data_IF_510507226126
#
_entry.id   IF_510507226126
#
_cell.length_a   1.000
_cell.length_b   1.000
_cell.length_c   1.000
_cell.angle_alpha   90.00
_cell.angle_beta   90.00
_cell.angle_gamma   90.00
#
_symmetry.space_group_name_H-M   'P 1'
#
loop_
_entity.id
_entity.type
_entity.pdbx_description
1 polymer ?
#
# COMPACT_ATOMS: atom_id res chain seq x y z
N UNK A 1 6.43 -30.85 -41.29
CA UNK A 1 6.47 -31.22 -39.51
C UNK A 1 7.26 -29.87 -38.85
N UNK A 2 8.42 -29.51 -39.99
CA UNK A 2 9.36 -28.29 -39.46
C UNK A 2 8.57 -27.10 -39.50
N UNK A 3 7.91 -26.48 -40.21
CA UNK A 3 7.17 -25.20 -40.79
C UNK A 3 6.23 -25.48 -39.57
N UNK A 4 5.53 -26.34 -39.10
CA UNK A 4 3.95 -26.38 -38.10
C UNK A 4 4.48 -26.22 -36.83
N UNK A 5 6.15 -26.97 -36.95
CA UNK A 5 6.47 -26.18 -35.28
C UNK A 5 7.26 -25.31 -35.50
N UNK A 6 7.52 -24.62 -36.34
CA UNK A 6 8.03 -22.96 -36.19
C UNK A 6 6.88 -22.06 -35.99
N UNK A 7 5.98 -22.19 -36.48
CA UNK A 7 4.71 -21.64 -36.63
C UNK A 7 4.11 -21.56 -35.08
N UNK A 8 4.26 -22.98 -34.67
CA UNK A 8 3.50 -23.22 -33.48
C UNK A 8 4.52 -22.04 -32.12
N UNK A 9 5.88 -22.34 -32.57
CA UNK A 9 6.99 -21.82 -31.45
C UNK A 9 6.62 -20.48 -31.31
N UNK A 10 6.53 -19.48 -32.38
CA UNK A 10 6.38 -17.85 -32.89
C UNK A 10 5.03 -17.61 -31.83
N UNK A 11 3.73 -18.57 -32.19
CA UNK A 11 2.66 -18.10 -31.51
C UNK A 11 3.04 -17.97 -29.91
N UNK A 12 3.29 -19.21 -29.40
CA UNK A 12 3.69 -19.26 -28.32
C UNK A 12 4.58 -18.17 -27.53
N UNK A 13 5.76 -18.05 -28.36
CA UNK A 13 6.53 -17.15 -28.10
C UNK A 13 5.49 -15.81 -27.90
N UNK A 14 4.97 -15.18 -28.60
CA UNK A 14 4.17 -13.89 -28.44
C UNK A 14 2.75 -14.27 -27.59
N UNK A 15 1.94 -14.97 -27.48
CA UNK A 15 1.29 -15.46 -26.46
C UNK A 15 1.51 -15.39 -25.09
N UNK A 16 2.17 -16.29 -24.74
CA UNK A 16 2.79 -16.87 -23.25
C UNK A 16 2.73 -15.59 -22.33
N UNK A 17 3.76 -14.50 -22.55
CA UNK A 17 4.15 -13.84 -21.95
C UNK A 17 2.93 -12.97 -21.86
N UNK A 18 2.03 -12.20 -22.90
CA UNK A 18 0.80 -11.56 -22.48
C UNK A 18 -0.11 -12.47 -21.42
N UNK A 19 -0.34 -13.72 -21.53
CA UNK A 19 -1.46 -14.46 -20.92
C UNK A 19 -0.89 -14.39 -19.07
N UNK A 20 0.45 -14.33 -19.41
CA UNK A 20 0.99 -14.48 -18.26
C UNK A 20 0.58 -13.00 -17.20
N UNK A 21 1.28 -11.99 -17.89
CA UNK A 21 1.23 -10.57 -17.25
C UNK A 21 -0.35 -10.55 -17.38
N UNK A 22 -1.22 -10.87 -17.29
CA UNK A 22 -2.81 -10.89 -17.78
C UNK A 22 -3.28 -11.29 -16.07
N UNK A 23 -3.05 -12.37 -16.12
CA UNK A 23 -2.93 -13.57 -15.17
C UNK A 23 -2.45 -12.99 -13.87
N UNK A 24 -1.44 -12.35 -13.78
CA UNK A 24 -0.47 -11.96 -12.99
C UNK A 24 -1.30 -10.03 -12.60
N UNK A 25 -1.62 -9.80 -13.21
CA UNK A 25 -2.37 -8.54 -12.83
C UNK A 25 -4.10 -8.82 -12.40
N UNK A 26 -4.37 -9.63 -13.12
CA UNK A 26 -5.93 -10.31 -11.97
C UNK A 26 -5.34 -11.14 -10.66
N UNK A 27 -5.04 -11.34 -10.37
CA UNK A 27 -4.01 -12.33 -9.30
C UNK A 27 -3.73 -10.70 -8.03
N UNK A 28 -3.49 -9.91 -8.76
CA UNK A 28 -2.94 -8.63 -7.97
C UNK A 28 -4.17 -7.69 -7.28
N UNK A 29 -5.19 -7.31 -8.65
CA UNK A 29 -6.56 -7.03 -8.59
C UNK A 29 -7.48 -7.40 -7.26
N UNK A 30 -7.11 -8.86 -7.33
CA UNK A 30 -7.81 -9.74 -6.01
C UNK A 30 -7.03 -9.94 -4.77
N UNK A 31 -6.36 -9.91 -4.85
CA UNK A 31 -5.39 -9.42 -3.45
C UNK A 31 -5.13 -8.20 -3.02
N UNK A 32 -5.88 -7.25 -3.78
CA UNK A 32 -5.72 -5.66 -3.49
C UNK A 32 -7.63 -5.63 -2.71
N UNK A 33 -8.21 -6.27 -3.26
CA UNK A 33 -9.40 -5.87 -3.36
C UNK A 33 -9.70 -6.32 -2.12
N UNK A 34 -9.33 -7.70 -1.73
CA UNK A 34 -9.05 -8.28 -0.16
C UNK A 34 -8.85 -7.91 0.69
N UNK A 35 -7.54 -7.01 0.32
CA UNK A 35 -6.46 -6.33 1.53
C UNK A 35 -7.09 -5.29 2.19
N UNK A 36 -8.36 -4.67 1.08
CA UNK A 36 -9.01 -3.47 1.13
C UNK A 36 -9.88 -3.59 2.06
N UNK A 37 -10.43 -4.74 2.28
CA UNK A 37 -12.00 -4.93 2.63
C UNK A 37 -11.32 -5.73 3.73
N UNK A 38 -10.54 -6.27 4.04
CA UNK A 38 -10.03 -6.91 5.69
C UNK A 38 -8.98 -5.47 6.01
N UNK A 39 -8.66 -5.26 5.66
CA UNK A 39 -8.08 -3.72 6.52
C UNK A 39 -9.54 -2.73 7.30
N UNK A 40 -10.44 -2.58 6.51
CA UNK A 40 -11.80 -1.95 6.60
C UNK A 40 -12.37 -3.02 7.84
N UNK A 41 -12.85 -3.90 7.67
CA UNK A 41 -13.25 -4.89 8.42
C UNK A 41 -11.95 -4.83 9.86
N UNK A 42 -10.57 -4.89 10.28
CA UNK A 42 -9.75 -4.74 11.13
C UNK A 42 -10.20 -3.55 11.96
N UNK A 43 -10.47 -2.17 11.14
CA UNK A 43 -10.69 -1.14 11.58
C UNK A 43 -11.93 -0.93 12.20
N UNK A 44 -13.11 -1.43 11.52
CA UNK A 44 -14.47 -1.50 12.60
C UNK A 44 -14.17 -2.63 13.83
N UNK A 45 -13.42 -3.79 14.06
CA UNK A 45 -13.30 -4.24 14.72
C UNK A 45 -12.67 -3.71 15.60
N UNK A 46 -11.58 -2.95 15.36
CA UNK A 46 -10.72 -1.81 16.54
C UNK A 46 -11.40 -1.15 17.23
N UNK A 47 -12.27 -0.18 16.60
CA UNK A 47 -13.26 0.30 17.13
C UNK A 47 -14.49 -0.15 18.11
N UNK A 48 -15.08 -1.46 17.58
CA UNK A 48 -16.05 -1.86 18.83
C UNK A 48 -15.71 -2.46 20.20
N UNK A 49 -13.99 -2.97 19.72
CA UNK A 49 -13.29 -3.45 20.73
C UNK A 49 -12.86 -2.42 21.74
N UNK A 50 -12.01 -1.16 21.08
CA UNK A 50 -11.32 -0.33 22.19
C UNK A 50 -12.38 0.70 21.98
N UNK A 51 -13.57 1.04 21.99
CA UNK A 51 -14.30 2.16 21.84
C UNK A 51 -13.61 3.60 21.55
N UNK A 52 -12.51 3.12 20.55
CA UNK A 52 -12.36 4.45 19.61
C UNK A 52 -11.58 4.14 18.36
N UNK A 53 -11.67 5.09 17.45
CA UNK A 53 -10.97 5.05 15.93
C UNK A 53 -9.60 4.75 16.18
N UNK A 54 -8.74 4.00 15.03
CA UNK A 54 -7.16 3.84 15.48
C UNK A 54 -6.99 5.35 14.90
N UNK A 55 -7.67 6.13 14.71
CA UNK A 55 -6.97 7.53 14.26
C UNK A 55 -7.10 8.26 15.67
N UNK A 56 -7.91 8.21 16.28
CA UNK A 56 -7.98 8.45 17.93
C UNK A 56 -7.17 7.73 18.77
N UNK A 57 -7.37 6.57 19.14
CA UNK A 57 -5.81 5.68 19.24
C UNK A 57 -4.85 6.54 19.16
N UNK A 58 -4.21 6.77 17.78
CA UNK A 58 -2.76 7.30 17.39
C UNK A 58 -2.52 8.69 18.12
N UNK A 59 -3.84 9.31 18.24
CA UNK A 59 -3.47 10.69 18.56
C UNK A 59 -4.07 10.53 20.45
N UNK A 60 -4.38 9.83 21.10
CA UNK A 60 -4.51 10.17 22.33
C UNK A 60 -3.48 9.14 23.40
N UNK A 61 -3.36 8.23 22.44
CA UNK A 61 -2.59 6.96 23.39
C UNK A 61 -1.11 7.26 23.35
N UNK A 62 -0.76 8.06 23.93
CA UNK A 62 0.80 9.09 24.11
C UNK A 62 0.47 10.43 24.07
N UNK A 63 -0.27 11.23 24.55
CA UNK A 63 -0.41 12.67 25.21
C UNK A 63 0.55 13.74 24.33
N UNK A 64 1.90 14.22 24.78
CA UNK A 64 2.40 15.68 24.42
C UNK A 64 3.99 14.96 24.32
N UNK A 65 4.08 13.35 23.89
CA UNK A 65 5.25 13.12 24.40
C UNK A 65 6.14 12.88 22.68
N UNK A 66 6.88 13.65 22.50
CA UNK A 66 7.30 14.87 21.20
C UNK A 66 8.74 13.57 20.80
N UNK A 67 8.82 12.45 21.74
CA UNK A 67 10.20 12.21 21.29
C UNK A 67 10.58 10.62 21.07
N UNK A 68 9.14 10.06 20.19
CA UNK A 68 9.47 8.77 20.07
C UNK A 68 8.19 8.34 18.53
N UNK A 69 8.25 9.21 17.82
CA UNK A 69 7.10 8.94 16.90
C UNK A 69 7.27 7.34 16.41
N UNK A 70 8.57 6.56 16.24
CA UNK A 70 9.01 5.43 15.87
C UNK A 70 8.60 4.64 16.72
N UNK A 71 8.48 4.84 18.29
CA UNK A 71 7.96 3.94 18.60
C UNK A 71 6.10 3.81 19.18
N UNK A 72 5.76 4.95 18.45
CA UNK A 72 4.61 4.55 18.65
C UNK A 72 3.70 4.19 17.81
N UNK A 73 4.44 4.37 16.17
CA UNK A 73 3.95 3.78 15.32
C UNK A 73 4.10 2.41 15.39
N UNK A 74 4.66 1.80 15.85
CA UNK A 74 5.12 0.29 16.30
C UNK A 74 3.93 -0.32 17.53
N UNK A 75 3.38 0.44 18.09
CA UNK A 75 2.55 0.59 18.85
C UNK A 75 1.31 0.38 18.68
N UNK A 76 1.02 1.28 17.87
CA UNK A 76 -0.55 1.11 17.08
C UNK A 76 -0.18 0.32 16.28
N UNK A 77 0.77 -0.01 15.45
CA UNK A 77 0.85 -1.19 14.24
C UNK A 77 -0.01 -2.24 14.98
N UNK A 78 1.23 -2.49 16.25
CA UNK A 78 1.06 -3.94 16.96
C UNK A 78 -0.51 -4.28 16.94
N UNK A 79 -1.14 -3.44 17.71
CA UNK A 79 -2.36 -3.08 18.46
C UNK A 79 -3.69 -3.71 17.00
N UNK A 80 -3.29 -2.60 15.75
CA UNK A 80 -4.46 -2.68 15.00
C UNK A 80 -4.30 -3.74 14.29
N UNK A 81 -2.86 -4.64 14.43
CA UNK A 81 -2.77 -5.82 13.26
C UNK A 81 -3.11 -7.09 14.38
N UNK A 82 -3.39 -6.94 15.56
CA UNK A 82 -4.47 -8.02 16.63
C UNK A 82 -5.25 -8.27 16.15
N UNK A 83 -6.07 -7.31 15.29
CA UNK A 83 -7.92 -7.91 14.95
C UNK A 83 -7.68 -8.24 13.37
N UNK A 84 -6.43 -8.25 13.21
CA UNK A 84 -6.65 -8.84 11.44
C UNK A 84 -6.23 -10.42 11.75
N UNK A 85 -7.11 -11.34 11.18
CA UNK A 85 -7.58 -12.71 11.05
C UNK A 85 -6.42 -13.55 10.64
N UNK A 86 -5.91 -14.21 11.64
CA UNK A 86 -4.92 -15.20 11.98
C UNK A 86 -3.32 -14.32 12.52
N UNK A 87 -2.47 -15.32 13.05
CA UNK A 87 -1.47 -14.77 13.23
C UNK A 87 -0.01 -13.77 12.60
N UNK A 88 0.31 -12.78 13.22
CA UNK A 88 0.49 -11.69 12.40
C UNK A 88 2.41 -12.10 13.32
N UNK A 89 3.64 -11.68 12.74
CA UNK A 89 4.98 -11.69 13.00
C UNK A 89 5.37 -10.44 12.88
N UNK A 90 5.39 -9.60 14.14
CA UNK A 90 6.27 -8.63 13.52
C UNK A 90 8.10 -9.31 13.42
N UNK A 91 8.51 -7.82 12.87
CA UNK A 91 10.13 -8.14 12.89
C UNK A 91 10.57 -7.46 13.37
N UNK A 92 12.15 -7.23 13.46
CA UNK A 92 13.01 -5.76 14.03
C UNK A 92 13.27 -5.06 13.18
N UNK A 93 12.80 -4.84 11.95
CA UNK A 93 13.11 -4.21 10.85
C UNK A 93 12.07 -3.36 10.28
N UNK A 94 12.70 -1.87 10.63
CA UNK A 94 11.94 -0.98 9.40
C UNK A 94 11.99 -1.34 8.05
N UNK A 95 10.75 -0.52 7.40
CA UNK A 95 10.48 -1.39 5.78
C UNK A 95 12.11 -0.73 4.85
N UNK A 96 12.32 -0.32 4.97
CA UNK A 96 13.41 -0.03 4.20
C UNK A 96 14.90 -1.06 4.81
N UNK A 97 14.91 -1.26 5.92
CA UNK A 97 15.93 -1.99 6.16
C UNK A 97 15.60 -3.96 6.06
N UNK A 98 13.93 -3.91 6.18
CA UNK A 98 13.34 -5.23 5.54
C UNK A 98 13.80 -5.97 4.05
N UNK A 99 13.86 -4.08 2.76
CA UNK A 99 13.68 -4.61 1.80
C UNK A 99 14.75 -4.92 1.63
N UNK A 100 16.10 -3.91 2.78
CA UNK A 100 17.52 -4.31 2.46
C UNK A 100 17.90 -6.07 2.64
N UNK A 101 17.63 -6.53 3.46
CA UNK A 101 18.17 -7.61 4.13
C UNK A 101 17.09 -8.70 3.03
N UNK A 102 16.47 -8.27 2.38
CA UNK A 102 15.66 -9.43 1.71
C UNK A 102 16.31 -9.23 0.28
N UNK A 103 17.66 -8.08 0.14
CA UNK A 103 17.41 -7.53 -1.39
C UNK A 103 16.37 -7.38 -2.15
N UNK A 104 15.40 -6.63 -1.59
CA UNK A 104 14.68 -6.21 -2.58
C UNK A 104 14.71 -4.83 -2.72
N UNK A 105 14.24 -4.31 -4.01
CA UNK A 105 14.57 -2.56 -4.69
C UNK A 105 13.35 -2.17 -4.59
N UNK A 106 12.81 -1.20 -4.02
CA UNK A 106 11.36 -0.47 -4.31
C UNK A 106 11.50 0.10 -5.38
N UNK A 107 10.42 0.45 -6.20
CA UNK A 107 10.23 0.84 -7.16
C UNK A 107 9.09 1.55 -7.24
N UNK A 108 9.48 3.07 -8.10
CA UNK A 108 8.08 3.38 -8.43
C UNK A 108 7.53 2.91 -9.16
N UNK A 109 6.26 3.89 -9.69
CA UNK A 109 4.83 3.15 -10.87
C UNK A 109 5.63 2.94 -12.40
N UNK A 110 6.96 3.70 -12.57
CA UNK A 110 7.11 3.71 -13.56
C UNK A 110 8.50 2.46 -13.20
N UNK A 111 8.78 2.01 -12.61
CA UNK A 111 9.90 0.87 -12.13
C UNK A 111 10.88 1.00 -11.84
N UNK A 112 11.53 2.61 -12.05
CA UNK A 112 12.46 3.54 -11.44
C UNK A 112 13.18 3.02 -10.05
N UNK A 113 13.76 2.51 -9.71
CA UNK A 113 13.99 2.36 -7.76
C UNK A 113 13.71 3.86 -7.40
N UNK A 114 13.12 3.49 -5.85
CA UNK A 114 12.76 4.82 -5.23
C UNK A 114 13.92 4.49 -3.56
N UNK A 115 14.67 5.87 -2.86
CA UNK A 115 14.50 5.26 -1.53
C UNK A 115 13.42 5.56 -0.81
N UNK A 116 12.52 6.67 -1.12
CA UNK A 116 11.56 7.02 -0.80
C UNK A 116 10.52 6.19 -0.01
N UNK A 117 10.53 5.77 1.63
CA UNK A 117 9.19 4.76 2.32
C UNK A 117 8.21 5.75 2.74
N UNK A 118 6.95 5.19 1.94
CA UNK A 118 5.80 5.89 2.34
C UNK A 118 5.75 5.86 4.27
N UNK A 119 5.97 4.68 4.92
CA UNK A 119 5.74 3.83 6.28
C UNK A 119 7.03 3.28 6.74
N UNK A 120 7.95 4.15 7.29
CA UNK A 120 9.52 3.70 7.55
C UNK A 120 9.45 4.11 9.49
N UNK A 121 8.44 4.36 9.88
CA UNK A 121 8.37 4.32 11.34
C UNK A 121 8.05 3.43 12.20
N UNK A 122 7.23 2.59 11.88
CA UNK A 122 6.93 1.13 12.11
C UNK A 122 8.09 -0.05 11.90
N UNK A 123 8.24 -0.48 12.58
CA UNK A 123 8.79 -2.00 12.39
C UNK A 123 7.38 -2.72 10.97
N UNK A 124 8.31 -3.96 10.17
CA UNK A 124 7.32 -4.58 9.29
C UNK A 124 6.98 -5.93 10.35
N UNK A 125 5.32 -5.57 10.13
CA UNK A 125 4.57 -7.17 10.41
C UNK A 125 3.90 -7.65 9.43
N UNK A 126 4.16 -9.15 9.55
CA UNK A 126 3.49 -10.10 8.27
C UNK A 126 2.85 -10.64 8.73
N UNK A 127 1.75 -10.67 7.91
CA UNK A 127 -0.05 -11.12 8.42
C UNK A 127 0.89 -12.92 7.75
N UNK A 128 -0.32 -13.70 7.97
CA UNK A 128 -0.47 -15.23 7.63
C UNK A 128 -0.15 -15.54 6.13
N UNK A 129 -0.77 -14.52 5.44
CA UNK A 129 -0.75 -14.48 4.26
C UNK A 129 0.42 -14.26 2.82
N UNK A 130 1.66 -13.81 4.33
CA UNK A 130 2.76 -13.17 3.69
C UNK A 130 2.77 -11.65 2.97
N UNK A 131 1.51 -10.51 3.39
CA UNK A 131 1.23 -9.31 3.08
C UNK A 131 2.64 -8.88 4.24
N UNK A 132 2.83 -7.79 3.73
CA UNK A 132 3.95 -6.72 4.58
C UNK A 132 3.30 -5.59 5.09
N UNK A 133 3.22 -5.22 6.52
CA UNK A 133 3.06 -4.24 6.60
C UNK A 133 3.79 -2.96 7.75
N UNK A 134 3.52 -1.71 7.27
CA UNK A 134 4.18 -0.60 8.17
C UNK A 134 3.32 0.42 8.22
N UNK A 135 3.69 1.34 8.96
CA UNK A 135 3.09 2.16 9.48
C UNK A 135 3.69 3.49 9.91
N UNK A 136 2.79 4.50 9.65
CA UNK A 136 3.73 6.20 9.83
C UNK A 136 1.87 7.07 10.19
N UNK A 137 3.07 7.31 11.45
CA UNK A 137 1.63 8.10 12.23
C UNK A 137 1.62 9.36 12.04
N UNK A 138 0.67 9.81 12.82
CA UNK A 138 -0.03 10.82 12.30
C UNK A 138 0.22 11.88 13.33
N UNK A 139 1.88 13.00 12.41
CA UNK A 139 2.26 13.93 13.94
C UNK A 139 1.15 14.36 14.91
N UNK A 140 1.58 14.08 15.75
CA UNK A 140 0.53 14.22 17.43
C UNK A 140 0.09 15.87 17.30
N UNK A 141 0.56 16.97 16.20
CA UNK A 141 0.17 18.40 16.11
C UNK A 141 -1.41 18.31 15.50
N UNK A 142 -1.16 17.29 14.67
CA UNK A 142 -2.28 17.39 13.60
C UNK A 142 -3.58 17.14 14.04
N UNK A 143 -4.65 17.89 14.07
CA UNK A 143 -6.12 17.75 14.49
C UNK A 143 -6.74 17.85 12.89
N UNK A 144 -5.88 16.36 12.24
CA UNK A 144 -6.67 16.43 10.67
C UNK A 144 -7.75 15.22 11.19
N UNK A 145 -8.29 14.96 10.07
CA UNK A 145 -9.59 13.77 9.81
C UNK A 145 -9.16 12.65 9.88
N UNK A 146 -7.71 12.49 8.88
CA UNK A 146 -7.05 11.71 8.89
C UNK A 146 -5.40 11.27 9.70
N UNK A 147 -5.18 10.19 9.89
CA UNK A 147 -4.00 9.53 10.19
C UNK A 147 -4.34 8.38 10.88
N UNK A 148 -3.68 7.29 11.14
CA UNK A 148 -2.30 7.69 10.80
C UNK A 148 -2.38 7.12 9.11
N UNK A 149 -1.23 6.67 8.68
CA UNK A 149 -0.92 6.06 7.26
C UNK A 149 -0.67 4.54 7.36
N UNK A 150 -1.09 3.80 6.86
CA UNK A 150 -0.79 2.36 6.76
C UNK A 150 -0.66 1.62 5.30
N UNK A 151 0.63 1.27 5.15
CA UNK A 151 1.71 0.79 4.27
C UNK A 151 1.37 -0.94 4.07
N UNK A 152 1.03 -1.31 2.42
CA UNK A 152 1.07 -2.98 2.48
C UNK A 152 2.15 -2.94 1.05
N UNK A 153 2.77 -3.89 1.13
CA UNK A 153 2.72 -4.74 -0.03
C UNK A 153 1.84 -5.79 0.27
N UNK A 154 1.11 -6.25 -0.70
CA UNK A 154 0.03 -7.63 -1.25
C UNK A 154 0.22 -8.57 -1.52
N UNK A 155 1.67 -9.06 -2.04
CA UNK A 155 2.06 -10.14 -2.50
C UNK A 155 3.29 -10.26 -2.01
N UNK A 156 4.22 -9.51 -0.63
CA UNK A 156 5.03 -9.85 0.13
C UNK A 156 6.38 -9.63 -0.27
N UNK A 157 7.06 -10.31 -0.13
CA UNK A 157 8.69 -10.17 -0.88
C UNK A 157 8.10 -10.88 -2.70
N UNK A 158 7.29 -10.74 -3.20
CA UNK A 158 7.47 -10.90 -4.80
C UNK A 158 7.24 -10.10 -5.32
N UNK A 159 8.15 -10.30 -6.79
CA UNK A 159 8.38 -9.40 -7.64
C UNK A 159 6.72 -8.38 -8.19
N UNK A 160 6.42 -7.43 -8.51
CA UNK A 160 6.91 -5.96 -8.70
C UNK A 160 8.05 -5.34 -7.61
N UNK A 161 7.17 -5.32 -6.46
CA UNK A 161 7.78 -4.31 -5.22
C UNK A 161 7.74 -3.34 -5.74
N UNK A 162 6.56 -2.72 -6.66
CA UNK A 162 6.05 -1.05 -6.74
C UNK A 162 5.23 -0.47 -6.53
N UNK A 163 5.23 0.30 -6.17
CA UNK A 163 4.18 1.62 -5.87
C UNK A 163 2.90 1.36 -7.30
N UNK A 164 2.02 1.70 -6.52
CA UNK A 164 0.59 1.33 -7.50
C UNK A 164 0.66 -0.27 -8.05
N UNK A 165 1.81 -1.08 -7.77
CA UNK A 165 1.32 -2.11 -8.32
C UNK A 165 0.80 -3.29 -7.20
N UNK A 166 1.68 -3.48 -6.45
CA UNK A 166 1.67 -4.41 -5.18
C UNK A 166 1.90 -3.41 -4.09
N UNK A 167 2.75 -2.64 -3.92
CA UNK A 167 2.63 -1.96 -2.84
C UNK A 167 1.46 -0.68 -2.82
N UNK A 168 1.04 -0.55 -1.61
CA UNK A 168 -0.44 0.79 -1.95
C UNK A 168 -0.34 1.33 -0.60
N UNK A 169 -0.76 2.90 -0.44
CA UNK A 169 -0.71 3.75 0.88
C UNK A 169 -2.19 3.38 1.13
N UNK A 170 -3.14 3.49 2.24
CA UNK A 170 -4.07 3.99 3.01
C UNK A 170 -4.00 4.80 3.97
N UNK A 171 -5.16 5.51 4.56
CA UNK A 171 -4.94 6.19 5.73
C UNK A 171 -5.97 5.77 6.47
N UNK A 172 -6.09 5.82 7.75
CA UNK A 172 -6.67 5.94 8.86
C UNK A 172 -8.03 7.09 8.48
N UNK A 173 -9.17 7.00 9.13
CA UNK A 173 -9.96 7.96 8.93
C UNK A 173 -10.70 8.46 10.64
N UNK A 174 -11.17 9.68 11.41
CA UNK A 174 -12.25 9.54 12.37
C UNK A 174 -13.24 8.98 12.49
N UNK A 175 -13.51 8.41 11.12
CA UNK A 175 -15.00 7.38 10.90
C UNK A 175 -14.75 5.94 11.27
N UNK A 176 -13.81 5.76 11.64
CA UNK A 176 -13.46 4.54 11.55
C UNK A 176 -13.18 3.43 10.44
N UNK A 177 -13.19 4.21 9.24
CA UNK A 177 -12.71 3.58 8.07
C UNK A 177 -11.23 3.71 7.66
N UNK A 178 -11.15 3.08 6.73
CA UNK A 178 -9.38 3.07 5.54
C UNK A 178 -9.99 3.23 4.72
N UNK A 179 -9.40 4.61 4.19
CA UNK A 179 -9.48 5.25 2.44
C UNK A 179 -8.00 5.06 1.75
N UNK A 180 -8.03 5.00 0.37
CA UNK A 180 -6.65 5.46 -0.15
C UNK A 180 -6.32 6.36 0.15
N UNK A 181 -5.00 6.66 0.96
CA UNK A 181 -4.19 7.64 0.21
C UNK A 181 -4.01 8.92 -0.63
N UNK A 182 -4.26 10.24 -0.73
CA UNK A 182 -4.82 10.75 -1.20
C UNK A 182 -3.60 12.03 -1.62
N UNK A 183 -3.24 12.34 -0.34
CA UNK A 183 -1.95 13.40 -0.17
C UNK A 183 -1.09 13.58 -0.79
N UNK A 184 -0.72 14.67 -0.76
CA UNK A 184 0.31 15.18 -2.13
C UNK A 184 2.00 15.37 -1.86
N UNK A 185 2.46 14.87 0.08
CA UNK A 185 3.63 14.54 0.57
C UNK A 185 3.22 13.17 1.35
N UNK A 186 4.74 12.44 1.45
CA UNK A 186 4.24 11.78 2.47
C UNK A 186 4.02 13.01 4.30
N UNK A 187 4.66 13.97 3.88
CA UNK A 187 4.45 14.40 5.20
C UNK A 187 2.95 15.13 5.24
N UNK A 188 1.90 14.83 4.53
CA UNK A 188 0.95 15.95 4.49
C UNK A 188 -0.77 15.41 5.09
N UNK A 189 0.06 15.69 5.93
CA UNK A 189 -1.30 14.94 7.16
C UNK A 189 -2.70 15.71 7.20
N UNK A 190 -2.69 16.73 6.26
CA UNK A 190 -3.92 17.91 6.34
C UNK A 190 -5.05 16.97 5.48
N UNK A 191 -4.82 16.12 5.06
CA UNK A 191 -6.03 15.18 4.35
C UNK A 191 -6.00 15.10 3.48
N UNK A 192 -6.80 13.86 2.62
CA UNK A 192 -6.70 13.59 1.54
C UNK A 192 -6.68 14.63 0.81
N UNK A 193 -6.68 14.68 -0.76
CA UNK A 193 -7.34 15.30 -1.74
C UNK A 193 -8.58 15.08 -2.35
N UNK A 194 -9.40 15.50 -2.74
CA UNK A 194 -10.57 15.34 -3.32
C UNK A 194 -10.67 15.89 -4.88
N UNK A 195 -9.73 16.54 -5.07
CA UNK A 195 -9.26 17.13 -6.87
C UNK A 195 -8.56 15.85 -7.29
N UNK A 196 -9.46 14.97 -8.36
CA UNK A 196 -8.72 14.25 -9.31
C UNK A 196 -7.55 14.52 -9.38
N UNK A 197 -7.86 16.28 -10.71
CA UNK A 197 -6.71 16.47 -11.30
C UNK A 197 -5.47 16.55 -10.24
N UNK A 198 -5.39 16.57 -8.89
CA UNK A 198 -4.29 16.68 -8.30
C UNK A 198 -3.79 15.15 -7.81
N UNK A 199 -5.19 14.23 -7.29
CA UNK A 199 -4.81 13.01 -7.35
C UNK A 199 -4.10 12.52 -8.14
N UNK A 200 -4.25 12.45 -9.42
CA UNK A 200 -3.31 12.15 -10.48
C UNK A 200 -1.93 12.01 -10.88
N UNK A 201 -1.90 13.28 -10.53
CA UNK A 201 -0.32 13.56 -10.35
C UNK A 201 0.68 12.73 -9.71
N UNK A 202 0.00 12.09 -8.48
CA UNK A 202 0.69 11.14 -7.75
C UNK A 202 0.43 9.78 -7.90
N UNK A 203 -0.27 9.34 -9.33
CA UNK A 203 -0.13 8.45 -9.90
C UNK A 203 0.03 8.18 -11.38
N UNK A 204 1.15 8.40 -11.81
CA UNK A 204 1.69 8.85 -13.46
C UNK A 204 2.66 8.08 -13.35
N UNK A 205 3.10 7.16 -15.10
CA UNK A 205 4.40 6.68 -15.30
C UNK A 205 4.94 7.56 -15.66
N UNK A 206 5.00 8.66 -15.95
CA UNK A 206 5.55 9.94 -16.58
C UNK A 206 6.53 10.66 -15.45
N UNK A 207 6.14 10.44 -14.59
CA UNK A 207 6.23 10.67 -12.83
C UNK A 207 7.26 10.68 -12.01
N UNK A 208 8.58 10.38 -12.53
CA UNK A 208 9.81 9.43 -11.62
C UNK A 208 10.08 10.29 -10.42
N UNK A 209 9.84 11.27 -10.29
CA UNK A 209 10.55 12.47 -9.01
C UNK A 209 9.36 12.28 -7.89
N UNK A 210 8.26 11.89 -8.33
CA UNK A 210 7.10 12.00 -7.13
C UNK A 210 6.64 10.49 -6.75
N UNK A 211 6.56 9.98 -5.58
CA UNK A 211 6.48 8.77 -5.47
C UNK A 211 4.86 8.25 -5.76
N UNK A 212 4.61 7.30 -6.22
CA UNK A 212 2.64 7.13 -6.92
C UNK A 212 2.53 6.36 -5.84
N UNK A 213 2.03 7.04 -4.82
CA UNK A 213 1.24 6.42 -3.41
C UNK A 213 -0.06 6.72 -3.49
N UNK A 214 -0.80 7.66 -4.25
CA UNK A 214 -2.21 7.94 -4.70
C UNK A 214 -2.76 6.64 -5.27
N UNK A 215 -1.89 5.95 -6.29
CA UNK A 215 -2.41 4.77 -7.08
C UNK A 215 -3.47 3.89 -6.35
N UNK A 216 -3.58 3.87 -5.26
CA UNK A 216 -4.51 2.95 -4.49
C UNK A 216 -6.11 3.83 -4.32
N UNK A 217 -6.07 4.66 -4.76
CA UNK A 217 -7.53 5.32 -5.48
C UNK A 217 -7.81 4.93 -6.36
N UNK A 218 -6.45 4.90 -7.60
CA UNK A 218 -7.31 4.92 -8.99
C UNK A 218 -7.53 3.36 -9.02
N UNK A 219 -6.99 2.60 -8.34
CA UNK A 219 -6.52 0.93 -7.83
C UNK A 219 -7.99 0.25 -7.11
N UNK A 220 -8.79 1.04 -6.54
CA UNK A 220 -9.84 0.69 -6.10
C UNK A 220 -10.72 1.31 -6.79
N UNK A 221 -10.60 1.76 -7.41
CA UNK A 221 -12.01 2.31 -8.39
C UNK A 221 -11.92 1.79 -9.64
N UNK A 222 -11.19 0.66 -10.19
CA UNK A 222 -10.53 -0.06 -11.04
C UNK A 222 -10.42 1.04 -12.55
N UNK A 223 -10.28 2.49 -12.19
CA UNK A 223 -10.51 3.74 -13.36
C UNK A 223 -8.43 4.24 -13.21
N UNK A 224 -8.23 4.03 -14.57
CA UNK A 224 -7.00 4.51 -15.44
C UNK A 224 -6.99 6.15 -14.75
N UNK A 225 -6.21 6.85 -14.00
CA UNK A 225 -5.70 8.30 -14.67
C UNK A 225 -5.76 8.99 -15.62
N UNK A 226 -5.70 7.83 -17.02
CA UNK A 226 -5.77 8.68 -18.30
C UNK A 226 -6.81 7.22 -19.04
N UNK A 227 -7.96 7.25 -18.49
CA UNK A 227 -8.85 6.27 -19.10
C UNK A 227 -8.57 4.96 -18.78
N UNK A 228 -9.73 4.24 -18.97
CA UNK A 228 -9.99 2.90 -18.78
C UNK A 228 -9.75 2.02 -17.52
N UNK A 229 -9.91 0.80 -17.65
CA UNK A 229 -9.46 -0.18 -16.50
C UNK A 229 -7.93 -0.05 -15.79
N UNK A 230 -7.78 0.76 -14.14
CA UNK A 230 -6.50 0.19 -13.66
C UNK A 230 -5.83 -0.80 -14.09
N UNK A 231 -6.51 -2.28 -13.75
CA UNK A 231 -5.61 -3.47 -13.34
C UNK A 231 -5.83 -3.96 -15.05
N UNK A 232 -6.59 -3.69 -16.07
CA UNK A 232 -5.93 -4.22 -17.02
C UNK A 232 -5.29 -3.25 -18.66
N UNK A 233 -5.67 -2.01 -18.40
CA UNK A 233 -4.97 -0.93 -19.16
C UNK A 233 -3.71 0.23 -18.58
N UNK A 234 -4.25 0.03 -17.72
CA UNK A 234 -2.84 1.25 -16.89
C UNK A 234 -1.48 0.24 -16.32
N UNK A 235 -2.09 -0.22 -15.90
CA UNK A 235 -0.44 -1.21 -15.56
C UNK A 235 0.13 -1.79 -16.66
N UNK A 236 1.15 -1.51 -17.01
CA UNK A 236 2.39 -2.07 -18.27
C UNK A 236 3.10 -3.25 -17.73
#
# INVERSE_FOLDING_TARGET
VLITLGIIGVVAAITIPTLLSNVQRKRLQTQFKKTYAEVNVAARTFFAEEDMSVHDFDGDAYGSDTSGGNIRSDLVLQRFMSYFKGQTRTTEYKWRAYDSNHKITQKNLNGQPINSYPCDESSVILDITGRIWAMDDSSAQSKTAYGPKICVDINGVDSPNRLGYDRFVFVFTENNSVVPYTGTSWSDLNGNQTDENVIKKYCDYNESSIPAFSCAYFALKDKSPNGGSYWKNFLK
#
